data_IF_678140908114
#
_entry.id   IF_678140908114
#
_cell.length_a   1.000
_cell.length_b   1.000
_cell.length_c   1.000
_cell.angle_alpha   90.00
_cell.angle_beta   90.00
_cell.angle_gamma   90.00
#
_symmetry.space_group_name_H-M   'P 1'
#
loop_
_entity.id
_entity.type
_entity.pdbx_description
1 polymer ?
#
# COMPACT_ATOMS: atom_id res chain seq x y z
N UNK A 1 1.79 5.07 -28.26
CA UNK A 1 0.77 4.11 -27.94
C UNK A 1 0.16 4.14 -26.70
N UNK A 2 -1.31 4.12 -26.63
CA UNK A 2 -1.65 3.96 -25.14
C UNK A 2 -2.01 2.66 -24.64
N UNK A 3 -0.82 1.64 -23.51
CA UNK A 3 -1.08 0.71 -22.95
C UNK A 3 -2.49 0.54 -22.00
N UNK A 4 -3.66 -0.63 -23.00
CA UNK A 4 -5.11 -0.64 -21.99
C UNK A 4 -4.32 -1.75 -21.10
N UNK A 5 -4.94 -1.62 -19.48
CA UNK A 5 -4.52 -2.76 -18.81
C UNK A 5 -5.93 -3.04 -18.36
N UNK A 6 -6.27 -4.57 -19.13
CA UNK A 6 -7.75 -5.14 -18.99
C UNK A 6 -8.05 -5.84 -17.66
N UNK A 7 -6.81 -6.09 -16.77
CA UNK A 7 -7.04 -6.58 -15.75
C UNK A 7 -7.94 -5.02 -14.48
N UNK A 8 -9.07 -5.51 -14.34
CA UNK A 8 -10.21 -4.81 -13.04
C UNK A 8 -9.16 -4.73 -11.84
N UNK A 9 -8.65 -5.85 -11.37
CA UNK A 9 -8.03 -5.47 -10.14
C UNK A 9 -6.61 -4.85 -10.30
N UNK A 10 -5.62 -4.45 -11.15
CA UNK A 10 -5.03 -3.64 -11.60
C UNK A 10 -5.41 -1.84 -11.60
N UNK A 11 -6.45 -2.01 -12.24
CA UNK A 11 -7.09 -0.91 -12.28
C UNK A 11 -7.73 -0.32 -11.45
N UNK A 12 -8.30 -1.01 -10.50
CA UNK A 12 -8.22 -0.67 -9.07
C UNK A 12 -7.32 0.24 -8.22
N UNK A 13 -6.14 -1.09 -8.27
CA UNK A 13 -4.82 -0.09 -7.64
C UNK A 13 -4.12 0.99 -7.65
N UNK A 14 -4.38 0.61 -9.30
CA UNK A 14 -3.86 2.18 -9.85
C UNK A 14 -4.39 3.33 -9.57
N UNK A 15 -5.69 3.28 -9.40
CA UNK A 15 -6.89 4.55 -8.82
C UNK A 15 -6.35 4.59 -7.52
N UNK A 16 -6.06 4.03 -6.46
CA UNK A 16 -5.60 4.08 -5.33
C UNK A 16 -4.23 4.71 -5.27
N UNK A 17 -3.09 4.26 -6.05
CA UNK A 17 -2.11 4.87 -6.30
C UNK A 17 -1.99 6.51 -6.45
N UNK A 18 -2.83 6.49 -7.19
CA UNK A 18 -3.31 8.29 -7.88
C UNK A 18 -4.03 9.02 -6.57
N UNK A 19 -4.76 8.56 -6.08
CA UNK A 19 -5.07 8.87 -4.76
C UNK A 19 -3.93 9.68 -3.90
N UNK A 20 -3.16 8.18 -3.37
CA UNK A 20 -2.52 8.05 -2.90
C UNK A 20 -1.61 9.54 -2.88
N UNK A 21 -0.91 9.14 -4.07
CA UNK A 21 -0.04 10.00 -4.40
C UNK A 21 -0.71 11.85 -3.73
N UNK A 22 -1.76 11.72 -4.57
CA UNK A 22 -2.14 13.53 -4.38
C UNK A 22 -2.59 13.62 -2.59
N UNK A 23 -2.80 13.19 -1.49
CA UNK A 23 -2.99 12.93 -0.53
C UNK A 23 -1.77 13.36 -0.03
N UNK A 24 -0.06 12.17 -0.45
CA UNK A 24 0.43 12.93 0.24
C UNK A 24 1.63 13.96 -0.38
N UNK A 25 1.39 14.33 -1.37
CA UNK A 25 1.49 15.77 -1.72
C UNK A 25 0.96 16.71 -0.80
N UNK A 26 -0.34 16.85 -0.60
CA UNK A 26 -1.27 17.50 0.15
C UNK A 26 -0.42 17.70 1.46
N UNK A 27 0.04 16.44 2.15
CA UNK A 27 0.17 16.32 3.62
C UNK A 27 1.69 16.65 3.72
N UNK A 28 2.34 16.18 3.01
CA UNK A 28 3.92 16.27 2.99
C UNK A 28 4.35 17.70 2.75
N UNK A 29 3.80 18.59 1.63
CA UNK A 29 4.12 18.99 0.67
C UNK A 29 5.38 18.71 -0.07
N UNK A 30 5.68 17.44 -0.56
CA UNK A 30 6.80 17.34 -1.10
C UNK A 30 6.68 15.80 -2.01
N UNK A 31 6.76 15.62 -3.03
CA UNK A 31 6.74 14.40 -4.25
C UNK A 31 7.97 13.12 -3.36
N UNK A 32 8.07 12.05 -3.89
CA UNK A 32 8.46 10.91 -3.32
C UNK A 32 10.41 11.04 -4.46
N UNK A 33 10.38 11.84 -5.41
CA UNK A 33 11.73 12.91 -5.52
C UNK A 33 12.45 13.46 -4.99
N UNK A 34 11.97 13.71 -3.83
CA UNK A 34 12.89 14.78 -2.87
C UNK A 34 13.98 13.71 -2.52
N UNK A 35 14.92 14.38 -1.54
CA UNK A 35 16.34 13.95 -1.97
C UNK A 35 17.07 14.30 -0.83
N UNK A 36 16.35 15.13 0.20
CA UNK A 36 16.46 15.39 1.66
C UNK A 36 16.74 14.11 2.32
N UNK A 37 16.21 12.96 1.91
CA UNK A 37 16.34 11.76 2.87
C UNK A 37 17.43 10.79 2.56
N UNK A 38 18.30 10.27 3.33
CA UNK A 38 19.62 9.24 3.31
C UNK A 38 18.82 7.82 3.00
N UNK A 39 19.51 6.83 2.32
CA UNK A 39 19.10 5.64 1.88
C UNK A 39 18.98 4.91 2.71
N UNK A 40 19.49 4.92 4.09
CA UNK A 40 19.08 4.69 5.62
C UNK A 40 17.60 4.89 6.21
N UNK A 41 17.55 6.09 6.03
CA UNK A 41 16.09 6.85 6.16
C UNK A 41 14.67 6.07 5.82
N UNK A 42 15.48 5.78 4.43
CA UNK A 42 14.49 5.22 3.26
C UNK A 42 14.68 3.88 3.41
N UNK A 43 15.37 3.04 3.90
CA UNK A 43 14.83 1.68 4.24
C UNK A 43 14.32 1.66 5.48
N UNK A 44 14.42 2.93 6.32
CA UNK A 44 13.32 2.21 7.66
C UNK A 44 12.00 3.06 7.35
N UNK A 45 11.78 3.72 6.35
CA UNK A 45 10.15 3.84 6.27
C UNK A 45 9.51 2.73 5.57
N UNK A 46 10.73 2.02 4.61
CA UNK A 46 10.39 1.09 4.15
C UNK A 46 9.85 -0.38 4.69
N UNK A 47 10.89 -0.41 6.01
CA UNK A 47 10.57 -1.49 7.12
C UNK A 47 9.43 -1.24 7.62
N UNK A 48 9.18 -0.32 8.12
CA UNK A 48 7.93 0.08 9.00
C UNK A 48 6.66 -0.36 8.12
N UNK A 49 6.54 0.12 6.97
CA UNK A 49 5.35 -0.38 6.07
C UNK A 49 5.68 -1.82 5.69
N UNK A 50 6.66 -3.02 5.37
CA UNK A 50 6.34 -3.95 5.55
C UNK A 50 5.98 -4.48 6.97
N UNK A 51 6.17 -4.17 8.50
CA UNK A 51 6.19 -4.23 9.71
C UNK A 51 4.09 -4.31 9.11
N UNK A 52 3.71 -2.98 8.70
CA UNK A 52 2.41 -3.54 8.75
C UNK A 52 1.88 -3.66 8.03
N UNK A 53 1.78 -4.47 6.84
CA UNK A 53 1.59 -4.92 5.87
C UNK A 53 2.14 -6.61 6.78
N UNK A 54 2.73 -7.17 7.71
CA UNK A 54 2.74 -8.55 8.25
C UNK A 54 1.31 -8.61 9.22
N UNK A 55 1.12 -7.43 9.68
CA UNK A 55 0.09 -7.04 10.50
C UNK A 55 -1.45 -7.39 9.99
N UNK A 56 -1.48 -6.90 8.92
CA UNK A 56 -2.45 -6.66 8.51
C UNK A 56 -2.67 -8.40 7.73
N UNK A 57 -1.74 -8.65 7.01
CA UNK A 57 -2.09 -10.30 6.94
C UNK A 57 -2.73 -10.91 8.40
N UNK A 58 -1.78 -10.82 9.04
CA UNK A 58 -2.31 -11.32 10.50
C UNK A 58 -3.50 -11.07 11.10
N UNK A 59 -4.09 -9.64 11.11
CA UNK A 59 -5.49 -9.64 11.27
C UNK A 59 -6.90 -10.32 9.70
N UNK A 60 -6.37 -10.57 8.93
CA UNK A 60 -7.12 -11.08 7.96
C UNK A 60 -7.05 -12.72 8.00
N UNK A 61 -5.97 -13.35 8.83
CA UNK A 61 -5.72 -14.87 8.83
C UNK A 61 -7.28 -14.74 9.94
N UNK A 62 -6.51 -14.50 10.83
CA UNK A 62 -7.92 -14.26 12.50
C UNK A 62 -9.65 -14.35 11.40
N UNK A 63 -9.60 -13.22 10.65
CA UNK A 63 -11.27 -13.06 10.23
C UNK A 63 -11.41 -14.32 9.13
N UNK A 64 -10.31 -15.05 8.43
CA UNK A 64 -10.91 -15.90 7.56
C UNK A 64 -10.82 -17.32 8.65
N UNK A 65 -10.04 -17.57 9.63
CA UNK A 65 -10.17 -18.58 10.12
C UNK A 65 -11.46 -18.37 10.74
N UNK A 66 -12.37 -17.18 11.36
CA UNK A 66 -13.56 -17.03 12.37
C UNK A 66 -14.68 -17.44 11.32
N UNK A 67 -14.71 -16.61 9.99
CA UNK A 67 -15.38 -17.02 9.10
C UNK A 67 -15.72 -18.64 9.08
N UNK A 68 -14.53 -19.33 8.45
CA UNK A 68 -14.66 -21.16 8.31
C UNK A 68 -15.16 -21.87 9.45
N UNK A 69 -15.09 -20.75 10.81
CA UNK A 69 -15.32 -21.86 11.89
C UNK A 69 -17.16 -21.62 11.93
N UNK A 70 -17.46 -20.48 11.50
CA UNK A 70 -19.09 -20.01 11.71
C UNK A 70 -19.89 -21.04 10.24
N UNK A 71 -19.25 -21.21 9.15
CA UNK A 71 -19.79 -21.74 8.28
C UNK A 71 -20.12 -23.70 8.70
N UNK A 72 -19.15 -23.82 9.32
CA UNK A 72 -19.52 -25.12 10.17
C UNK A 72 -20.53 -25.87 11.33
#
# INVERSE_FOLDING_TARGET
MKQQIEDKIVLRVLARFNERSKLGIMKYNTTLERNDLSALQWLAHLQDELMDATLYVERLKDEVKTFKQQEQ
#
